data_IF_878310992206
#
_entry.id   IF_878310992206
#
_cell.length_a   1.000
_cell.length_b   1.000
_cell.length_c   1.000
_cell.angle_alpha   90.00
_cell.angle_beta   90.00
_cell.angle_gamma   90.00
#
_symmetry.space_group_name_H-M   'P 1'
#
loop_
_entity.id
_entity.type
_entity.pdbx_description
1 polymer ?
#
# COMPACT_ATOMS: atom_id res chain seq x y z
N UNK A 1 -11.68 -4.74 32.79
CA UNK A 1 -10.47 -5.20 31.36
C UNK A 1 -11.09 -4.16 30.80
N UNK A 2 -9.71 -3.63 30.95
CA UNK A 2 -9.14 -2.23 29.64
C UNK A 2 -9.91 -2.77 28.35
N UNK A 3 -10.68 -2.61 27.45
CA UNK A 3 -10.90 -3.18 25.84
C UNK A 3 -9.32 -2.71 24.84
N UNK A 4 -8.69 -2.90 25.07
CA UNK A 4 -7.57 -3.08 24.04
C UNK A 4 -7.31 -3.26 22.72
N UNK A 5 -8.63 -3.97 22.46
CA UNK A 5 -8.96 -4.44 21.00
C UNK A 5 -9.04 -2.71 19.96
N UNK A 6 -9.68 -2.13 20.84
CA UNK A 6 -9.72 -0.70 20.01
C UNK A 6 -8.24 0.11 19.18
N UNK A 7 -7.50 -0.12 20.23
CA UNK A 7 -5.63 -0.19 20.02
C UNK A 7 -5.02 -1.27 18.75
N UNK A 8 -5.52 -2.03 19.12
CA UNK A 8 -5.29 -3.47 18.51
C UNK A 8 -5.55 -2.87 17.25
N UNK A 9 -6.92 -2.56 16.63
CA UNK A 9 -7.16 -2.13 15.18
C UNK A 9 -6.89 -1.26 14.96
N UNK A 10 -6.73 -0.46 15.93
CA UNK A 10 -5.86 0.89 15.36
C UNK A 10 -4.20 0.64 14.64
N UNK A 11 -3.66 -0.38 15.06
CA UNK A 11 -2.18 -0.39 14.66
C UNK A 11 -2.36 -1.70 13.52
N UNK A 12 -3.00 -2.72 13.56
CA UNK A 12 -3.30 -3.29 12.11
C UNK A 12 -3.99 -2.33 10.88
N UNK A 13 -4.90 -0.79 10.91
CA UNK A 13 -4.97 -0.29 9.89
C UNK A 13 -3.87 0.36 9.47
N UNK A 14 -2.62 0.56 10.60
CA UNK A 14 -1.55 1.31 10.54
C UNK A 14 -0.75 0.00 9.65
N UNK A 15 -0.90 -1.14 9.63
CA UNK A 15 -0.34 -1.96 8.80
C UNK A 15 -0.55 -1.83 7.46
N UNK A 16 -2.21 -1.60 7.21
CA UNK A 16 -2.81 -2.16 5.90
C UNK A 16 -2.50 -0.99 5.33
N UNK A 17 -2.19 0.50 5.86
CA UNK A 17 -1.81 1.81 5.11
C UNK A 17 -0.17 1.05 4.61
N UNK A 18 0.38 0.86 5.30
CA UNK A 18 1.56 0.65 4.86
C UNK A 18 1.92 -0.29 4.04
N UNK A 19 1.34 -1.60 3.74
CA UNK A 19 0.69 -2.52 2.63
C UNK A 19 0.76 -1.54 1.31
N UNK A 20 -0.69 -0.48 1.65
CA UNK A 20 -0.92 -0.05 0.00
C UNK A 20 0.08 0.65 0.16
N UNK A 21 0.84 1.51 0.73
CA UNK A 21 2.27 1.93 0.31
C UNK A 21 2.98 1.70 -0.45
N UNK A 22 3.17 0.31 0.15
CA UNK A 22 4.25 -0.96 -0.30
C UNK A 22 3.29 -1.24 -2.38
N UNK A 23 2.86 -1.33 -2.22
CA UNK A 23 1.76 -1.87 -3.70
C UNK A 23 2.39 -0.15 -4.28
N UNK A 24 2.44 0.63 -3.77
CA UNK A 24 2.79 1.96 -4.94
C UNK A 24 3.93 2.29 -4.92
N UNK A 25 4.73 1.40 -4.41
CA UNK A 25 6.05 1.56 -4.64
C UNK A 25 6.61 0.30 -5.31
N UNK A 26 6.76 0.39 -6.92
CA UNK A 26 6.96 -0.46 -8.16
C UNK A 26 8.54 -0.58 -8.17
N UNK A 27 8.70 -2.32 -8.32
CA UNK A 27 9.80 -2.82 -8.84
C UNK A 27 9.90 -3.29 -9.99
N UNK A 28 9.65 -2.45 -11.29
CA UNK A 28 10.15 -2.45 -12.32
C UNK A 28 9.28 -3.75 -12.84
N UNK A 29 8.41 -4.02 -12.33
CA UNK A 29 7.29 -5.50 -13.04
C UNK A 29 6.28 -4.78 -12.93
N UNK A 30 5.74 -5.14 -14.44
CA UNK A 30 4.16 -5.16 -14.93
C UNK A 30 2.72 -5.33 -13.68
N UNK A 31 2.54 -4.91 -13.15
CA UNK A 31 1.32 -4.54 -12.72
C UNK A 31 0.42 -4.46 -12.69
N UNK A 32 -0.74 -5.38 -13.20
CA UNK A 32 -2.35 -4.55 -13.45
C UNK A 32 -2.94 -3.45 -12.67
N UNK A 33 -2.39 -4.24 -10.79
CA UNK A 33 -3.11 -3.37 -9.95
C UNK A 33 -2.65 -1.30 -10.19
N UNK A 34 -1.39 -1.03 -10.83
CA UNK A 34 -1.27 0.38 -11.74
C UNK A 34 -2.39 0.43 -12.18
N UNK A 35 -3.32 -0.04 -12.66
CA UNK A 35 -4.41 0.36 -13.48
C UNK A 35 -5.70 0.69 -13.19
N UNK A 36 -5.57 0.36 -11.70
CA UNK A 36 -7.40 0.09 -11.14
C UNK A 36 -7.55 1.34 -10.70
N UNK A 37 -6.70 2.72 -10.89
CA UNK A 37 -6.86 3.51 -9.76
C UNK A 37 -7.28 5.15 -11.34
N UNK A 38 -7.10 4.43 -12.86
CA UNK A 38 -7.17 4.99 -13.45
C UNK A 38 -8.39 4.66 -14.17
N UNK A 39 -9.26 5.58 -14.99
CA UNK A 39 -10.58 5.40 -14.95
C UNK A 39 -10.30 6.18 -16.30
N UNK A 40 -11.76 5.17 -17.23
CA UNK A 40 -11.87 5.97 -18.44
C UNK A 40 -13.77 6.33 -18.41
N UNK A 41 -14.27 7.48 -19.82
CA UNK A 41 -15.50 7.81 -19.60
C UNK A 41 -16.18 6.55 -20.65
N UNK A 42 -17.04 5.71 -19.83
CA UNK A 42 -17.70 4.65 -20.46
C UNK A 42 -18.94 4.68 -20.75
N UNK A 43 -19.72 5.38 -21.57
CA UNK A 43 -21.11 5.61 -21.19
C UNK A 43 -21.44 7.06 -20.43
N UNK A 44 -20.62 7.84 -20.30
CA UNK A 44 -21.38 9.08 -19.71
C UNK A 44 -20.40 9.03 -18.23
N UNK A 45 -19.82 7.44 -17.79
CA UNK A 45 -19.38 7.31 -16.23
C UNK A 45 -18.26 6.99 -16.47
N UNK A 46 -17.44 7.33 -15.16
CA UNK A 46 -16.07 7.01 -14.97
C UNK A 46 -16.10 5.66 -14.83
N UNK A 47 -15.06 4.63 -15.57
CA UNK A 47 -15.33 3.16 -14.95
C UNK A 47 -14.14 3.17 -15.13
N UNK A 48 -12.91 2.18 -14.21
CA UNK A 48 -11.62 1.64 -14.52
C UNK A 48 -11.56 0.69 -15.47
N UNK A 49 -10.24 0.65 -15.69
CA UNK A 49 -9.69 0.18 -17.04
C UNK A 49 -10.03 -1.41 -16.95
N UNK A 50 -9.74 -1.88 -15.98
CA UNK A 50 -9.99 -3.39 -15.54
C UNK A 50 -12.07 -3.83 -16.21
N UNK A 51 -12.87 -3.05 -15.76
CA UNK A 51 -14.42 -2.72 -15.95
C UNK A 51 -14.27 -3.10 -17.53
N UNK A 52 -13.71 -2.24 -18.27
CA UNK A 52 -13.95 -2.31 -19.97
C UNK A 52 -13.31 -3.47 -20.70
N UNK A 53 -11.70 -3.75 -20.31
CA UNK A 53 -11.30 -5.03 -20.98
C UNK A 53 -10.32 -5.66 -20.41
N UNK A 54 -10.02 -6.64 -21.07
CA UNK A 54 -8.87 -7.57 -20.53
C UNK A 54 -7.90 -7.31 -20.37
N UNK A 55 -6.58 -7.10 -19.08
CA UNK A 55 -5.56 -6.94 -18.55
C UNK A 55 -4.69 -7.98 -18.50
N UNK A 56 -3.31 -8.28 -19.22
CA UNK A 56 -2.80 -9.31 -19.61
C UNK A 56 -1.08 -8.85 -19.39
N UNK A 57 -0.22 -9.95 -18.82
CA UNK A 57 1.40 -9.49 -18.88
C UNK A 57 1.84 -10.50 -19.51
N UNK A 58 2.24 -10.82 -20.50
CA UNK A 58 3.05 -11.60 -21.57
C UNK A 58 4.13 -11.73 -21.37
N UNK A 59 4.78 -10.75 -20.33
CA UNK A 59 6.34 -10.72 -19.88
C UNK A 59 6.66 -9.93 -18.60
N UNK A 60 7.34 -10.05 -17.80
CA UNK A 60 7.89 -9.29 -16.33
C UNK A 60 7.58 -7.79 -16.66
N UNK A 61 7.32 -7.07 -17.86
CA UNK A 61 7.65 -5.66 -18.14
C UNK A 61 6.73 -5.00 -18.93
N UNK A 62 5.88 -6.10 -19.39
CA UNK A 62 4.79 -5.59 -20.41
C UNK A 62 3.37 -5.42 -19.46
N UNK A 63 2.44 -4.83 -20.07
CA UNK A 63 1.05 -5.09 -19.59
C UNK A 63 0.79 -4.92 -21.31
N UNK A 64 -0.70 -5.67 -21.59
CA UNK A 64 -1.41 -5.63 -22.50
C UNK A 64 -3.23 -5.16 -22.22
N UNK A 65 -3.35 -4.50 -22.76
CA UNK A 65 -4.97 -3.79 -22.29
C UNK A 65 -5.77 -4.12 -23.42
N UNK A 66 -6.38 -5.39 -23.53
CA UNK A 66 -7.76 -5.13 -24.95
C UNK A 66 -8.74 -4.77 -24.74
N UNK A 67 -9.29 -3.78 -24.79
CA UNK A 67 -10.86 -3.07 -24.56
C UNK A 67 -11.81 -3.95 -25.31
N UNK A 68 -12.76 -4.52 -24.45
CA UNK A 68 -13.62 -5.37 -25.02
C UNK A 68 -14.81 -4.18 -26.38
N UNK A 69 -14.95 -2.93 -26.26
CA UNK A 69 -15.13 -2.18 -27.03
C UNK A 69 -13.85 -1.34 -27.78
N UNK A 70 -13.67 -1.70 -29.45
CA UNK A 70 -12.57 -0.84 -30.14
C UNK A 70 -12.58 0.67 -30.30
N UNK A 71 -13.97 1.20 -29.55
CA UNK A 71 -14.08 2.69 -29.24
C UNK A 71 -13.13 3.34 -28.44
N UNK A 72 -12.91 2.78 -27.48
CA UNK A 72 -12.02 2.87 -26.32
C UNK A 72 -10.52 2.88 -26.02
N UNK A 73 -9.73 2.51 -27.25
CA UNK A 73 -8.84 2.28 -27.18
C UNK A 73 -7.86 3.82 -26.99
N UNK A 74 -8.34 4.67 -27.74
CA UNK A 74 -8.10 6.09 -27.82
C UNK A 74 -8.25 6.88 -26.30
N UNK A 75 -9.47 6.94 -25.52
CA UNK A 75 -9.81 7.15 -24.47
C UNK A 75 -8.60 6.45 -23.43
N UNK A 76 -8.78 4.91 -23.57
CA UNK A 76 -7.72 4.37 -22.13
C UNK A 76 -6.02 5.10 -22.78
N UNK A 77 -5.93 5.33 -24.05
CA UNK A 77 -4.81 5.91 -24.38
C UNK A 77 -4.45 7.37 -23.68
N UNK A 78 -5.33 7.57 -23.94
CA UNK A 78 -5.32 9.45 -23.21
C UNK A 78 -5.43 9.48 -22.07
N UNK A 79 -6.00 8.09 -21.33
CA UNK A 79 -6.39 8.46 -19.49
C UNK A 79 -4.87 7.79 -19.08
N UNK A 80 -4.06 7.26 -19.48
CA UNK A 80 -2.74 6.61 -19.38
C UNK A 80 -2.09 7.77 -19.06
N UNK A 81 -2.05 8.62 -20.80
CA UNK A 81 -0.99 9.60 -20.60
C UNK A 81 -1.52 10.69 -20.02
N UNK A 82 -2.26 10.84 -19.33
CA UNK A 82 -2.58 12.05 -18.37
C UNK A 82 -2.39 11.64 -17.19
N UNK A 83 -2.62 10.37 -16.45
CA UNK A 83 -2.27 9.46 -15.34
C UNK A 83 -0.99 9.77 -14.72
N UNK A 84 -0.31 9.80 -13.38
CA UNK A 84 0.87 9.99 -13.15
C UNK A 84 1.84 8.74 -13.19
N UNK A 85 0.98 7.55 -14.18
CA UNK A 85 2.03 6.30 -14.62
C UNK A 85 3.12 6.60 -15.08
N UNK A 86 3.59 7.83 -16.12
CA UNK A 86 4.74 8.08 -16.59
C UNK A 86 5.51 6.87 -17.41
N UNK A 87 4.69 6.26 -18.03
CA UNK A 87 4.73 5.41 -19.32
C UNK A 87 4.24 5.78 -20.67
N UNK A 88 4.14 6.00 -21.79
CA UNK A 88 3.60 6.43 -22.85
C UNK A 88 3.16 4.88 -23.41
N UNK A 89 1.68 4.52 -23.65
CA UNK A 89 1.40 3.57 -24.02
C UNK A 89 1.54 3.43 -25.56
N UNK A 90 1.65 2.38 -26.10
CA UNK A 90 1.97 2.13 -27.53
C UNK A 90 0.40 1.60 -27.94
N UNK A 91 -0.69 1.92 -28.71
CA UNK A 91 -1.61 1.27 -29.65
C UNK A 91 -1.38 0.58 -30.90
N UNK A 92 -1.77 -0.13 -31.01
CA UNK A 92 -1.77 -1.04 -32.34
C UNK A 92 -2.99 -1.31 -33.26
N UNK A 93 -3.79 -0.30 -32.63
CA UNK A 93 -5.28 -0.41 -33.02
C UNK A 93 -6.13 -1.54 -32.40
N UNK A 94 -5.55 -2.57 -32.00
CA UNK A 94 -6.23 -3.51 -31.24
C UNK A 94 -6.30 -3.73 -29.70
N UNK A 95 -4.90 -3.41 -29.00
CA UNK A 95 -4.58 -3.52 -27.74
C UNK A 95 -3.69 -2.34 -27.44
N UNK A 96 -3.89 -1.85 -26.41
CA UNK A 96 -2.57 -1.19 -25.80
C UNK A 96 -1.57 -1.99 -24.69
N UNK A 97 -0.75 -1.40 -24.94
CA UNK A 97 1.00 -1.69 -25.00
C UNK A 97 1.49 -1.11 -23.48
N UNK A 98 2.31 -1.26 -22.56
CA UNK A 98 2.63 -0.77 -21.59
C UNK A 98 3.83 -1.20 -20.97
N UNK A 99 4.65 -0.83 -21.59
CA UNK A 99 6.81 -1.52 -21.64
C UNK A 99 7.02 -0.68 -20.63
N UNK A 100 6.85 -1.23 -19.21
CA UNK A 100 7.79 -0.93 -18.44
C UNK A 100 8.90 -0.97 -18.03
N UNK A 101 9.61 0.43 -17.69
CA UNK A 101 11.51 0.99 -17.99
C UNK A 101 11.95 -0.29 -16.93
N UNK A 102 13.43 -0.34 -17.33
CA UNK A 102 13.88 -1.45 -16.46
C UNK A 102 14.24 -0.79 -15.17
N UNK A 103 15.00 -0.86 -14.29
CA UNK A 103 14.89 0.18 -12.73
C UNK A 103 16.69 0.02 -12.87
N UNK A 104 16.59 1.54 -12.69
CA UNK A 104 18.34 1.65 -12.88
C UNK A 104 18.63 1.44 -10.90
N UNK A 105 20.05 1.15 -11.04
CA UNK A 105 20.32 1.18 -9.83
C UNK A 105 20.21 2.57 -8.58
N UNK A 106 20.25 3.50 -9.31
CA UNK A 106 19.79 4.88 -8.62
C UNK A 106 18.69 4.57 -8.04
N UNK A 107 17.10 4.63 -8.65
CA UNK A 107 15.98 4.23 -8.86
C UNK A 107 15.67 3.05 -7.73
N UNK A 108 16.62 2.03 -8.29
CA UNK A 108 16.28 1.56 -6.82
C UNK A 108 16.81 1.62 -5.49
N UNK A 109 18.03 2.66 -5.54
CA UNK A 109 18.27 3.02 -4.10
C UNK A 109 17.61 4.28 -3.80
N UNK A 110 16.82 5.09 -4.48
CA UNK A 110 15.59 6.01 -4.13
C UNK A 110 14.27 4.95 -3.86
N UNK A 111 14.01 3.89 -4.48
CA UNK A 111 12.94 2.88 -3.69
C UNK A 111 13.06 2.59 -2.56
N UNK A 112 14.37 2.29 -2.26
CA UNK A 112 14.96 1.40 -0.84
C UNK A 112 14.83 2.95 0.28
N UNK A 113 15.18 3.65 0.21
CA UNK A 113 15.03 4.69 1.07
C UNK A 113 13.48 5.01 1.16
N UNK A 114 12.42 5.30 -0.06
CA UNK A 114 11.35 5.37 0.48
C UNK A 114 10.35 4.49 1.20
N UNK A 115 10.68 3.04 0.97
CA UNK A 115 10.32 1.91 1.31
C UNK A 115 10.82 2.47 3.45
N UNK A 116 12.11 2.42 3.26
CA UNK A 116 12.24 2.38 4.23
C UNK A 116 11.69 3.88 5.60
N UNK A 117 11.47 5.17 4.37
CA UNK A 117 10.60 6.11 5.21
C UNK A 117 9.62 5.79 5.65
N UNK A 118 8.45 5.17 4.81
CA UNK A 118 7.37 4.30 4.80
C UNK A 118 6.88 3.36 6.25
N UNK A 119 8.23 3.18 6.18
CA UNK A 119 8.78 2.06 7.49
C UNK A 119 8.51 2.55 8.95
N UNK A 120 9.49 3.61 9.00
CA UNK A 120 9.81 4.65 10.02
C UNK A 120 8.21 5.55 10.41
N UNK A 121 7.54 5.82 8.75
CA UNK A 121 5.73 6.65 9.46
C UNK A 121 4.99 5.66 10.24
N UNK A 122 5.25 4.53 10.00
CA UNK A 122 4.28 3.44 10.50
C UNK A 122 4.58 2.87 12.31
N UNK A 123 5.90 2.89 12.22
CA UNK A 123 6.71 2.71 13.80
C UNK A 123 6.18 4.16 14.53
N UNK A 124 6.08 5.40 13.84
CA UNK A 124 5.80 6.40 14.63
C UNK A 124 4.17 6.52 15.34
N UNK A 125 3.43 5.57 13.99
CA UNK A 125 1.82 5.30 13.83
C UNK A 125 1.78 4.54 15.51
N UNK A 126 1.98 3.66 14.98
CA UNK A 126 2.03 2.27 16.65
C UNK A 126 2.59 3.13 17.77
N UNK A 127 3.67 3.50 17.68
CA UNK A 127 3.53 4.35 18.93
C UNK A 127 3.11 5.33 19.59
N UNK A 128 2.34 6.28 18.78
CA UNK A 128 1.21 7.39 18.86
C UNK A 128 0.15 6.22 19.24
N UNK A 129 -0.17 4.98 18.86
CA UNK A 129 -1.48 4.22 19.06
C UNK A 129 -1.03 3.75 20.55
N UNK A 130 0.58 3.41 20.78
CA UNK A 130 1.07 2.80 22.17
C UNK A 130 0.79 4.15 23.37
N UNK A 131 0.72 5.07 23.26
CA UNK A 131 0.99 6.19 23.91
C UNK A 131 -0.87 6.86 24.68
N UNK A 132 -1.70 6.70 23.38
CA UNK A 132 -2.98 6.65 23.68
C UNK A 132 -3.69 5.11 24.47
N UNK A 133 -3.13 4.13 24.41
CA UNK A 133 -3.72 3.32 25.03
C UNK A 133 -3.26 3.34 26.60
N UNK A 134 -2.06 3.55 26.62
CA UNK A 134 -1.35 4.03 28.11
C UNK A 134 -2.10 4.87 28.73
N UNK A 135 -1.86 6.09 28.12
CA UNK A 135 -3.20 7.11 28.71
C UNK A 135 -4.41 6.74 28.92
N UNK A 136 -5.06 6.02 28.44
CA UNK A 136 -6.47 5.35 28.05
C UNK A 136 -6.52 4.56 29.73
N UNK A 137 -6.00 3.94 30.27
CA UNK A 137 -5.49 2.88 31.28
C UNK A 137 -4.65 3.43 32.14
N UNK A 138 -4.51 4.86 32.20
CA UNK A 138 -4.09 5.49 33.42
C UNK A 138 -5.26 6.38 33.67
N UNK A 139 -5.64 6.73 32.46
CA UNK A 139 -7.25 7.26 33.31
C UNK A 139 -8.56 6.85 33.70
N UNK A 140 -8.58 5.70 33.13
CA UNK A 140 -9.33 4.47 34.33
C UNK A 140 -8.87 4.33 35.22
N UNK A 141 -7.69 3.81 35.63
CA UNK A 141 -7.25 3.47 36.93
C UNK A 141 -7.39 4.80 37.53
N UNK A 142 -7.20 6.18 37.28
CA UNK A 142 -7.40 7.33 38.07
C UNK A 142 -8.49 7.56 38.36
N UNK A 143 -9.74 6.98 37.44
CA UNK A 143 -11.35 6.99 37.64
C UNK A 143 -11.82 6.23 38.67
N UNK A 144 -10.96 5.39 39.17
CA UNK A 144 -10.70 4.11 39.92
C UNK A 144 -11.58 2.52 39.07
N UNK A 145 -12.09 2.73 37.94
CA UNK A 145 -12.31 2.11 36.81
C UNK A 145 -11.66 0.51 37.38
N UNK A 146 -10.16 0.85 37.74
CA UNK A 146 -9.17 -0.42 37.42
C UNK A 146 -8.34 -0.29 38.39
N UNK A 147 -7.89 -1.36 39.53
CA UNK A 147 -6.19 -1.22 40.13
C UNK A 147 -5.30 -1.05 39.79
N UNK A 148 -4.56 -0.67 41.00
CA UNK A 148 -3.35 -0.68 39.86
C UNK A 148 -2.07 -1.79 39.56
N UNK A 149 -2.24 -2.67 40.16
CA UNK A 149 -1.87 -4.25 39.23
C UNK A 149 -2.69 -4.62 38.22
N UNK A 150 -3.90 -4.30 37.77
CA UNK A 150 -4.58 -4.01 36.36
C UNK A 150 -3.67 -3.24 35.66
N UNK A 151 -3.72 -2.15 36.00
CA UNK A 151 -2.52 -1.17 35.11
C UNK A 151 -1.36 -1.54 34.83
N UNK A 152 -0.77 -2.11 35.31
CA UNK A 152 0.51 -2.64 35.38
C UNK A 152 0.41 -3.90 34.41
N UNK A 153 -0.13 -4.91 34.33
CA UNK A 153 -0.63 -5.78 33.30
C UNK A 153 -0.88 -5.48 31.39
N UNK A 154 -2.12 -4.05 31.96
CA UNK A 154 -2.29 -3.28 30.23
C UNK A 154 -1.20 -2.78 30.17
N UNK A 155 -0.40 -2.44 31.10
CA UNK A 155 1.01 -1.84 30.20
C UNK A 155 1.67 -2.55 29.48
N UNK A 156 1.98 -3.53 30.23
CA UNK A 156 2.53 -4.50 30.00
C UNK A 156 1.83 -5.30 28.07
N UNK A 157 0.44 -5.61 28.69
CA UNK A 157 -0.34 -6.04 27.17
C UNK A 157 -0.25 -5.18 26.21
N UNK A 158 -0.02 -4.10 26.68
CA UNK A 158 0.17 -2.44 25.38
C UNK A 158 1.68 -2.69 24.94
N UNK A 159 2.35 -2.32 25.56
CA UNK A 159 4.20 -3.12 25.42
C UNK A 159 4.33 -4.15 24.15
N UNK A 160 4.12 -5.36 24.76
CA UNK A 160 3.68 -6.39 24.11
C UNK A 160 3.13 -6.42 22.98
N UNK A 161 1.84 -5.82 22.55
CA UNK A 161 1.37 -5.60 21.24
C UNK A 161 1.78 -4.47 20.63
N UNK A 162 2.60 -3.42 21.40
CA UNK A 162 3.87 -2.59 20.47
C UNK A 162 4.59 -3.50 19.42
N UNK A 163 4.98 -3.97 20.65
CA UNK A 163 6.94 -5.02 19.84
C UNK A 163 6.27 -5.92 18.87
N UNK A 164 5.27 -6.70 18.86
CA UNK A 164 4.34 -7.34 17.83
C UNK A 164 4.40 -6.94 16.19
N UNK A 165 3.86 -5.75 16.93
CA UNK A 165 3.55 -4.58 15.73
C UNK A 165 4.49 -4.22 14.96
N UNK A 166 5.46 -3.43 15.70
CA UNK A 166 6.65 -2.84 14.95
C UNK A 166 7.59 -4.16 14.43
N UNK A 167 7.52 -5.33 14.66
CA UNK A 167 7.92 -6.51 14.51
C UNK A 167 7.39 -6.35 13.04
N UNK A 168 6.41 -6.83 12.88
CA UNK A 168 5.55 -7.08 11.58
C UNK A 168 6.01 -5.68 10.93
N UNK A 169 5.79 -4.61 10.66
CA UNK A 169 6.44 -3.74 9.87
C UNK A 169 8.05 -3.92 9.23
N UNK A 170 8.70 -4.25 9.97
CA UNK A 170 10.45 -4.62 9.97
C UNK A 170 10.04 -5.83 8.90
N UNK A 171 9.27 -6.41 9.30
CA UNK A 171 8.97 -8.33 8.45
C UNK A 171 8.56 -7.36 6.84
N UNK A 172 7.39 -6.71 6.96
CA UNK A 172 7.06 -6.05 5.84
C UNK A 172 8.13 -5.24 4.79
N UNK A 173 9.16 -4.55 5.56
CA UNK A 173 10.17 -3.80 4.93
C UNK A 173 11.19 -4.49 4.22
N UNK A 174 11.42 -5.80 5.38
CA UNK A 174 12.44 -6.80 4.61
C UNK A 174 12.00 -7.61 3.28
N UNK A 175 10.60 -7.54 3.29
CA UNK A 175 10.02 -8.47 2.49
C UNK A 175 10.13 -7.80 0.87
N UNK A 176 9.64 -6.39 1.23
CA UNK A 176 9.73 -5.30 0.12
C UNK A 176 11.22 -4.99 -0.52
N UNK A 177 12.03 -4.91 0.13
CA UNK A 177 13.67 -4.49 -0.02
C UNK A 177 14.02 -5.62 -0.60
N UNK A 178 14.31 -7.20 -0.41
CA UNK A 178 13.85 -8.24 -0.92
C UNK A 178 13.21 -8.50 -1.96
N UNK A 179 12.27 -7.89 -2.68
CA UNK A 179 11.52 -7.73 -3.79
C UNK A 179 12.34 -6.97 -4.86
N UNK A 180 12.51 -5.67 -4.34
CA UNK A 180 13.27 -4.33 -5.49
C UNK A 180 14.45 -4.73 -5.27
N UNK A 181 15.29 -5.41 -5.02
CA UNK A 181 16.41 -6.33 -4.74
C UNK A 181 16.90 -7.64 -6.20
N UNK A 182 15.72 -8.44 -5.87
CA UNK A 182 15.36 -9.58 -6.76
C UNK A 182 15.15 -9.45 -8.77
N UNK A 183 15.08 -8.31 -8.66
CA UNK A 183 14.55 -8.01 -9.89
C UNK A 183 16.07 -7.50 -11.41
#
# INVERSE_FOLDING_TARGET
MADLKQFERKMEKTLEVLASDFGAVRAGRANAQVLDRIEVEYYGTPTPINQVGTISSPDPRTLVIQPWDGSLLKPIEKAIQTSDLGINPQNDGRVIRLVFPQLTEERRKELTKQVKKYGEDAKVAIRNVRRDAVDFVKKAQKKGEMTEDDQKKAEKDIQDLTDKYVKKVDEMCGKKDKELMEI
#
